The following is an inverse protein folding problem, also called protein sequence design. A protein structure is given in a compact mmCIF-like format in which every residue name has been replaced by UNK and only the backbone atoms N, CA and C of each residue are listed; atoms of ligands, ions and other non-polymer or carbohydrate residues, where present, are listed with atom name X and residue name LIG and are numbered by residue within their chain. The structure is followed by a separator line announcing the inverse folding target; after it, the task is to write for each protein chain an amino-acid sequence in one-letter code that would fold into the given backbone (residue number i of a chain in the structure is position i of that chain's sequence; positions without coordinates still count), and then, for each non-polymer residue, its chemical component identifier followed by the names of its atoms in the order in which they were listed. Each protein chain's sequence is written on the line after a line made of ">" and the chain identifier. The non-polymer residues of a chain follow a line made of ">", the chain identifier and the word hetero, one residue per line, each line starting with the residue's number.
data_IF_141419159439
#
_entry.id   IF_141419159439
#
_cell.length_a   1.000
_cell.length_b   1.000
_cell.length_c   1.000
_cell.angle_alpha   90.00
_cell.angle_beta   90.00
_cell.angle_gamma   90.00
#
_symmetry.space_group_name_H-M   'P 1'
#
loop_
_entity.id
_entity.type
_entity.pdbx_description
1 polymer ?
#
# COMPACT_ATOMS: atom_id res chain seq x y z
N UNK A 1 27.11 7.10 4.88
CA UNK A 1 25.95 6.97 5.20
C UNK A 1 25.75 5.03 4.83
N UNK A 2 24.74 4.48 5.78
CA UNK A 2 24.32 3.39 6.12
C UNK A 2 23.69 2.85 4.91
N UNK A 3 23.56 1.42 5.29
CA UNK A 3 22.74 0.68 4.08
C UNK A 3 21.25 0.27 4.99
N UNK A 4 20.32 0.55 4.72
CA UNK A 4 19.25 -0.67 4.66
C UNK A 4 18.91 -1.44 4.21
N UNK A 5 18.37 -2.80 4.66
CA UNK A 5 18.09 -3.36 3.67
C UNK A 5 16.54 -3.59 3.77
N UNK A 6 16.28 -3.51 2.16
CA UNK A 6 15.06 -3.55 2.40
C UNK A 6 14.55 -4.95 1.99
N UNK A 7 13.23 -5.11 2.39
CA UNK A 7 12.34 -6.70 2.15
C UNK A 7 11.22 -6.06 1.18
N UNK A 8 11.03 -6.99 -0.43
CA UNK A 8 10.26 -7.03 -1.05
C UNK A 8 9.17 -8.47 -1.00
N UNK A 9 7.82 -8.02 -0.62
CA UNK A 9 6.31 -8.69 -0.63
C UNK A 9 5.84 -9.37 -1.90
N UNK A 10 5.88 -10.20 -1.93
CA UNK A 10 5.25 -10.45 -3.15
C UNK A 10 4.29 -12.01 -3.03
N UNK A 11 2.82 -11.73 -3.25
CA UNK A 11 2.49 -13.38 -2.90
C UNK A 11 0.67 -13.06 -3.84
N UNK A 12 0.31 -14.18 -4.05
CA UNK A 12 -1.23 -14.20 -4.74
C UNK A 12 -1.94 -14.15 -3.65
N UNK A 13 -3.15 -13.16 -4.01
CA UNK A 13 -4.06 -12.64 -3.68
C UNK A 13 -5.58 -13.56 -3.59
N UNK A 14 -6.68 -13.27 -2.95
CA UNK A 14 -7.85 -14.20 -3.20
C UNK A 14 -8.84 -12.91 -2.64
N UNK A 15 -10.06 -13.10 -3.60
CA UNK A 15 -11.45 -12.51 -2.98
C UNK A 15 -11.81 -11.90 -1.25
N UNK A 16 -10.70 -12.58 -0.33
CA UNK A 16 -11.07 -12.12 0.99
C UNK A 16 -9.90 -11.28 1.45
N UNK A 17 -10.48 -10.07 1.75
CA UNK A 17 -9.82 -8.92 1.97
C UNK A 17 -8.91 -9.07 3.41
N UNK A 18 -9.59 -10.02 3.98
CA UNK A 18 -8.99 -10.44 5.50
C UNK A 18 -7.80 -11.09 5.69
N UNK A 19 -8.15 -12.41 4.81
CA UNK A 19 -7.28 -12.96 4.79
C UNK A 19 -6.31 -13.03 3.79
N UNK A 20 -6.41 -11.82 2.86
CA UNK A 20 -5.06 -11.06 2.17
C UNK A 20 -4.25 -10.75 3.09
N UNK A 21 -4.86 -9.17 3.81
CA UNK A 21 -4.20 -8.64 4.83
C UNK A 21 -3.36 -9.20 6.23
N UNK A 22 -4.05 -10.63 6.52
CA UNK A 22 -3.19 -11.73 7.57
C UNK A 22 -1.81 -12.44 6.78
N UNK A 23 -1.78 -12.44 5.25
CA UNK A 23 -1.00 -13.19 4.67
C UNK A 23 0.06 -12.20 4.67
N UNK A 24 -0.25 -11.04 3.95
CA UNK A 24 0.76 -9.80 4.06
C UNK A 24 1.29 -9.71 5.22
N UNK A 25 0.96 -9.75 6.44
CA UNK A 25 0.84 -9.38 7.68
C UNK A 25 2.29 -10.46 7.79
N UNK A 26 1.90 -11.99 7.55
CA UNK A 26 2.81 -13.27 8.00
C UNK A 26 4.04 -13.23 7.02
N UNK A 27 3.49 -12.46 5.41
CA UNK A 27 5.08 -12.38 5.02
C UNK A 27 6.05 -10.95 5.36
N UNK A 28 5.53 -9.65 6.01
CA UNK A 28 5.91 -8.47 6.57
C UNK A 28 6.64 -9.21 7.89
N UNK A 29 6.42 -10.15 8.76
CA UNK A 29 7.43 -11.35 10.02
C UNK A 29 7.99 -11.54 9.37
N UNK A 30 8.10 -12.68 8.07
CA UNK A 30 9.39 -13.11 7.46
C UNK A 30 10.26 -12.50 6.79
N UNK A 31 9.97 -11.40 6.30
CA UNK A 31 10.87 -10.04 6.02
C UNK A 31 11.69 -9.61 6.97
N UNK A 32 11.16 -9.22 8.01
CA UNK A 32 11.43 -8.98 9.03
C UNK A 32 12.56 -10.37 9.77
N UNK A 33 12.03 -10.87 9.89
CA UNK A 33 13.16 -11.88 10.60
C UNK A 33 14.50 -12.44 9.83
N UNK A 34 14.33 -12.11 8.22
CA UNK A 34 15.36 -12.27 7.29
C UNK A 34 16.38 -11.02 7.29
N UNK A 35 16.10 -9.86 8.78
CA UNK A 35 16.69 -8.80 8.24
C UNK A 35 15.95 -7.43 7.62
N UNK A 36 14.74 -7.40 7.40
CA UNK A 36 14.56 -6.72 6.59
C UNK A 36 14.28 -5.02 7.74
N UNK A 37 14.53 -4.41 7.44
CA UNK A 37 14.10 -2.86 8.08
C UNK A 37 13.14 -2.15 7.35
N UNK A 38 12.46 -2.26 6.04
CA UNK A 38 11.88 -1.62 5.38
C UNK A 38 11.11 -2.48 4.50
N UNK A 39 9.95 -2.91 4.61
CA UNK A 39 9.10 -4.19 4.03
C UNK A 39 8.12 -2.70 2.88
N UNK A 40 8.43 -3.49 1.68
CA UNK A 40 7.30 -3.02 0.68
C UNK A 40 6.66 -4.27 0.46
N UNK A 41 4.96 -3.60 0.56
CA UNK A 41 4.00 -4.62 -0.06
C UNK A 41 3.70 -4.61 -1.56
N UNK A 42 2.99 -5.07 -2.21
CA UNK A 42 2.53 -5.11 -3.58
C UNK A 42 1.76 -4.34 -3.27
N UNK A 43 1.60 -3.90 -4.81
CA UNK A 43 0.53 -2.68 -5.69
C UNK A 43 -1.07 -3.58 -5.10
N UNK A 44 -1.98 -3.38 -4.05
CA UNK A 44 -3.24 -3.20 -4.09
C UNK A 44 -3.39 -4.65 -3.72
N UNK A 45 -2.64 -4.85 -2.55
CA UNK A 45 -2.24 -6.40 -2.16
C UNK A 45 -3.45 -6.65 -1.18
N UNK A 46 -4.78 -6.05 -0.58
CA UNK A 46 -5.72 -6.14 0.21
C UNK A 46 -6.72 -7.30 -0.88
N UNK A 47 -6.45 -6.87 -2.26
CA UNK A 47 -7.34 -7.78 -3.24
C UNK A 47 -7.29 -8.43 -4.39
N UNK A 48 -7.60 -9.26 -5.01
CA UNK A 48 -7.52 -9.56 -6.83
C UNK A 48 -7.17 -7.97 -7.35
N UNK A 49 -6.53 -8.02 -8.20
CA UNK A 49 -6.64 -7.12 -9.39
C UNK A 49 -8.17 -7.01 -9.68
N UNK A 50 -8.89 -5.95 -9.57
CA UNK A 50 -9.83 -5.94 -9.71
C UNK A 50 -10.02 -4.85 -11.13
N UNK A 51 -9.05 -3.99 -11.67
CA UNK A 51 -9.11 -3.04 -12.71
C UNK A 51 -9.43 -3.66 -13.76
N UNK A 52 -9.29 -5.21 -13.88
CA UNK A 52 -9.10 -6.01 -15.09
C UNK A 52 -10.75 -5.85 -15.92
N UNK A 53 -11.88 -5.34 -14.96
CA UNK A 53 -13.03 -5.30 -15.17
C UNK A 53 -13.88 -3.65 -15.11
N UNK A 54 -14.76 -3.20 -15.14
CA UNK A 54 -15.68 -2.22 -14.80
C UNK A 54 -16.45 -2.83 -13.91
N UNK A 55 -16.45 -2.71 -12.54
CA UNK A 55 -17.33 -3.28 -11.73
C UNK A 55 -17.98 -2.64 -10.68
N UNK A 56 -19.14 -1.97 -10.55
CA UNK A 56 -19.17 -1.22 -9.21
C UNK A 56 -19.24 -1.71 -7.97
N UNK A 57 -19.47 -3.04 -7.81
CA UNK A 57 -19.55 -3.79 -6.68
C UNK A 57 -18.25 -3.69 -5.93
N UNK A 58 -16.83 -3.47 -6.73
CA UNK A 58 -15.35 -3.46 -6.35
C UNK A 58 -15.04 -2.22 -5.63
N UNK A 59 -16.30 -1.04 -5.19
CA UNK A 59 -15.80 -0.01 -4.78
C UNK A 59 -16.30 -0.49 -2.98
N UNK A 60 -16.49 -1.49 -3.05
CA UNK A 60 -16.53 -2.25 -1.83
C UNK A 60 -15.63 -2.28 -0.52
N UNK A 61 -14.42 -2.84 -2.00
CA UNK A 61 -12.87 -2.87 -1.32
C UNK A 61 -12.16 -2.13 -0.72
N UNK A 62 -12.71 -0.87 -1.05
CA UNK A 62 -12.30 0.79 -0.30
C UNK A 62 -12.50 0.68 0.78
N UNK A 63 -11.44 1.13 1.52
CA UNK A 63 -11.27 1.72 2.63
C UNK A 63 -10.64 3.46 3.17
N UNK A 64 -11.03 4.06 3.80
CA UNK A 64 -10.27 5.35 4.56
C UNK A 64 -8.72 4.87 5.07
N UNK A 65 -7.45 5.69 4.25
CA UNK A 65 -6.74 5.89 5.07
C UNK A 65 -5.96 6.94 5.37
N UNK A 66 -5.71 7.07 6.76
CA UNK A 66 -5.46 5.95 7.89
C UNK A 66 -7.11 5.16 7.69
N UNK A 67 -6.70 3.63 8.09
CA UNK A 67 -8.09 3.12 8.37
C UNK A 67 -8.05 1.25 8.83
N UNK A 68 -8.32 0.50 8.76
CA UNK A 68 -8.61 -0.87 9.38
C UNK A 68 -7.26 -1.43 9.05
N UNK A 69 -6.92 -1.61 7.72
CA UNK A 69 -5.74 -1.81 6.91
C UNK A 69 -4.58 -1.51 8.08
N UNK A 70 -3.85 -0.22 7.71
CA UNK A 70 -3.18 0.44 7.96
C UNK A 70 -3.16 0.61 9.55
N UNK A 71 -4.25 0.27 10.38
CA UNK A 71 -3.95 0.07 11.80
C UNK A 71 -3.74 -0.90 12.11
N UNK A 72 -3.77 -2.31 11.83
CA UNK A 72 -2.87 -3.60 11.92
C UNK A 72 -2.05 -2.92 11.26
N UNK A 73 -1.20 -2.78 9.89
CA UNK A 73 -0.29 -2.80 9.93
C UNK A 73 0.97 -1.78 10.55
N UNK A 74 0.60 -0.84 11.51
CA UNK A 74 1.08 -0.04 12.33
C UNK A 74 1.61 -0.55 13.93
N UNK A 75 0.79 -1.31 14.12
CA UNK A 75 0.83 -2.44 15.43
C UNK A 75 1.89 -3.58 14.75
N UNK A 76 1.82 -4.11 13.94
CA UNK A 76 3.19 -4.65 13.28
C UNK A 76 4.05 -4.37 12.86
N UNK A 77 4.22 -2.76 12.19
CA UNK A 77 5.67 -2.46 12.45
C UNK A 77 6.58 -1.49 13.74
N UNK A 78 5.44 -1.10 14.71
CA UNK A 78 6.27 -1.43 15.92
C UNK A 78 6.72 -2.44 16.37
N UNK A 79 5.73 -3.36 16.59
CA UNK A 79 5.94 -5.03 17.33
C UNK A 79 7.40 -5.35 16.90
N UNK A 80 7.55 -5.05 15.40
CA UNK A 80 9.08 -5.67 14.58
C UNK A 80 10.09 -4.23 14.22
N UNK A 81 9.47 -3.27 14.74
CA UNK A 81 10.62 -2.51 13.96
C UNK A 81 10.77 -2.38 12.94
N UNK A 82 10.06 -2.48 11.91
CA UNK A 82 10.61 -2.02 10.65
C UNK A 82 9.49 -1.46 10.07
N UNK A 83 9.95 0.04 9.17
CA UNK A 83 9.29 0.27 8.05
C UNK A 83 8.68 -0.10 6.98
N UNK A 84 6.78 0.27 7.22
CA UNK A 84 5.92 -0.85 6.17
C UNK A 84 5.40 0.07 4.80
N UNK A 85 5.47 0.00 3.56
CA UNK A 85 4.94 0.78 2.69
C UNK A 85 4.08 0.07 1.93
N UNK A 86 3.28 -0.04 1.95
CA UNK A 86 1.65 -0.21 1.78
C UNK A 86 0.74 0.16 0.79
N UNK A 87 0.34 -0.48 -0.19
CA UNK A 87 -0.66 0.56 -1.35
C UNK A 87 -1.99 -0.22 -0.93
N UNK A 88 -2.93 0.32 -1.06
CA UNK A 88 -4.48 -0.01 -0.56
C UNK A 88 -5.37 0.77 -1.90
N UNK A 89 -6.30 0.29 -1.94
CA UNK A 89 -7.86 1.19 -2.80
C UNK A 89 -8.13 1.84 -1.33
N UNK A 90 -7.91 3.94 -1.58
CA UNK A 90 -8.31 4.44 -0.76
C UNK A 90 -10.04 4.71 -0.71
N UNK A 91 -11.12 5.22 -0.21
CA UNK A 91 -12.03 5.77 -0.58
C UNK A 91 -11.97 7.47 0.36
N UNK A 92 -11.79 8.04 -0.10
CA UNK A 92 -11.25 9.54 0.39
C UNK A 92 -12.02 9.84 0.84
N UNK A 93 -13.44 10.24 0.43
CA UNK A 93 -14.85 10.65 0.40
C UNK A 93 -15.78 9.61 -0.81
N UNK A 94 -17.06 10.41 -0.61
CA UNK A 94 -18.29 9.59 -1.59
C UNK A 94 -17.91 9.95 -3.15
N UNK A 95 -17.58 8.91 -3.53
CA UNK A 95 -17.46 9.01 -5.26
C UNK A 95 -16.01 9.40 -5.68
N UNK A 96 -14.99 9.41 -4.73
CA UNK A 96 -13.75 9.77 -4.89
C UNK A 96 -12.68 8.83 -4.28
N UNK A 97 -12.17 8.12 -4.95
CA UNK A 97 -11.09 7.25 -4.83
C UNK A 97 -9.95 6.89 -5.38
N UNK A 98 -8.74 6.59 -4.95
CA UNK A 98 -7.38 6.93 -5.34
C UNK A 98 -6.66 5.27 -4.86
N UNK A 99 -5.51 4.63 -5.74
CA UNK A 99 -4.94 3.77 -5.38
C UNK A 99 -3.93 5.01 -4.53
N UNK A 100 -3.49 3.94 -3.57
CA UNK A 100 -2.94 4.83 -2.31
C UNK A 100 -1.43 4.22 -1.85
N UNK A 101 -0.56 4.63 -1.30
CA UNK A 101 0.37 4.05 -0.27
C UNK A 101 0.51 4.81 0.99
N UNK A 102 0.29 3.93 2.29
CA UNK A 102 0.81 4.42 3.21
C UNK A 102 2.27 3.99 3.80
N UNK A 103 2.33 5.08 4.23
CA UNK A 103 4.25 4.72 5.10
C UNK A 103 3.83 4.90 6.21
N UNK A 104 4.27 3.79 6.63
CA UNK A 104 4.27 3.34 8.25
C UNK A 104 5.72 3.54 8.73
N UNK A 105 6.35 4.37 9.88
CA UNK A 105 7.28 3.74 10.40
C UNK A 105 7.41 2.91 10.89
N UNK A 106 8.70 2.19 11.85
CA UNK A 106 9.46 1.27 12.47
C UNK A 106 8.61 1.45 13.88
N UNK A 107 8.24 2.98 14.69
CA UNK A 107 7.16 2.86 15.97
C UNK A 107 5.95 2.44 16.03
N UNK A 108 5.46 2.35 14.67
CA UNK A 108 4.20 2.10 13.95
C UNK A 108 3.27 3.73 13.72
N UNK A 109 4.11 4.61 13.80
CA UNK A 109 3.54 5.70 13.09
C UNK A 109 3.25 6.09 12.12
N UNK A 110 2.15 6.90 11.24
CA UNK A 110 1.51 6.88 10.16
C UNK A 110 2.35 8.13 9.47
N UNK A 111 3.01 8.14 9.22
CA UNK A 111 3.84 9.31 8.31
C UNK A 111 3.33 9.77 6.97
N UNK A 112 2.43 9.30 6.17
CA UNK A 112 1.46 10.17 5.48
C UNK A 112 1.14 8.86 4.63
N UNK A 113 0.95 9.82 3.26
CA UNK A 113 0.53 8.96 2.34
C UNK A 113 0.69 9.58 1.10
N UNK A 114 0.99 9.06 -0.42
CA UNK A 114 1.23 9.07 -1.44
C UNK A 114 0.07 8.46 -2.77
N UNK A 115 -0.66 9.04 -3.55
CA UNK A 115 -1.45 9.32 -4.12
C UNK A 115 -1.09 9.05 -5.54
N UNK A 116 -0.81 7.83 -6.17
CA UNK A 116 -0.67 7.14 -7.72
C UNK A 116 -1.11 8.55 -8.33
N UNK A 117 -0.77 9.03 -9.21
CA UNK A 117 -0.67 10.44 -10.24
C UNK A 117 -1.23 10.10 -11.54
N UNK A 118 -0.32 8.86 -12.08
CA UNK A 118 -0.51 8.66 -13.44
C UNK A 118 -1.30 6.96 -13.60
N UNK A 119 -2.62 7.27 -14.13
CA UNK A 119 -3.35 6.03 -14.01
C UNK A 119 -3.57 5.67 -15.35
N UNK A 120 -3.18 4.04 -15.54
CA UNK A 120 -3.73 3.80 -16.93
C UNK A 120 -5.09 3.32 -17.12
N UNK A 121 -5.14 3.59 -18.72
CA UNK A 121 -6.29 3.10 -18.82
C UNK A 121 -6.53 2.37 -20.75
N UNK A 122 -6.25 0.95 -20.27
CA UNK A 122 -6.04 -0.16 -21.36
C UNK A 122 -6.63 -1.01 -21.00
N UNK A 123 -7.34 -2.02 -22.46
CA UNK A 123 -8.09 -3.27 -22.20
C UNK A 123 -7.27 -4.10 -20.94
N UNK A 124 -7.71 -4.33 -20.12
CA UNK A 124 -7.39 -5.16 -18.56
C UNK A 124 -6.85 -4.39 -18.13
N UNK A 125 -6.83 -2.78 -17.78
CA UNK A 125 -6.18 -2.32 -16.94
C UNK A 125 -7.39 -1.22 -17.03
N UNK A 126 -8.28 -0.69 -16.64
CA UNK A 126 -9.29 0.01 -16.39
C UNK A 126 -9.27 0.77 -14.98
N UNK A 127 -8.11 1.63 -14.66
CA UNK A 127 -7.71 2.07 -13.65
C UNK A 127 -8.76 3.09 -13.48
N UNK A 128 -8.79 3.85 -14.59
CA UNK A 128 -9.41 5.51 -14.59
C UNK A 128 -10.69 5.29 -13.90
N UNK A 129 -11.83 4.26 -14.51
CA UNK A 129 -12.87 3.86 -13.63
C UNK A 129 -13.06 3.54 -11.99
N UNK A 130 -12.19 3.13 -11.77
CA UNK A 130 -11.92 3.05 -9.58
C UNK A 130 -11.14 4.54 -9.41
N UNK A 131 -10.49 5.13 -9.85
CA UNK A 131 -9.06 6.03 -9.33
C UNK A 131 -9.27 7.40 -10.00
N UNK A 132 -9.66 8.20 -8.73
CA UNK A 132 -9.23 9.38 -9.25
C UNK A 132 -7.64 9.95 -9.13
N UNK A 133 -6.79 10.81 -9.93
CA UNK A 133 -5.61 10.83 -10.05
C UNK A 133 -5.22 11.75 -9.03
N UNK A 134 -3.50 10.99 -8.42
CA UNK A 134 -3.31 11.92 -7.30
C UNK A 134 -2.84 13.52 -7.66
N UNK A 135 -3.45 13.76 -5.85
CA UNK A 135 -3.11 15.49 -5.61
C UNK A 135 -3.08 15.68 -4.59
N UNK A 136 -1.98 14.82 -4.16
CA UNK A 136 -0.52 14.85 -3.20
C UNK A 136 0.47 15.62 -3.20
N UNK A 137 1.10 15.73 -5.11
CA UNK A 137 2.43 15.69 -5.53
C UNK A 137 3.39 14.52 -4.98
N UNK A 138 4.73 14.54 -5.12
CA UNK A 138 5.26 13.49 -4.81
C UNK A 138 5.91 13.86 -3.80
N UNK A 139 6.30 13.22 -2.69
CA UNK A 139 6.42 13.12 -1.55
C UNK A 139 8.24 12.30 -1.13
N UNK A 140 8.31 12.70 -0.27
CA UNK A 140 9.79 11.95 0.70
C UNK A 140 9.50 11.57 2.01
N UNK A 141 9.28 10.44 2.23
CA UNK A 141 8.89 10.17 3.43
C UNK A 141 10.45 9.80 4.47
N UNK A 142 10.63 10.59 5.65
CA UNK A 142 11.81 10.16 6.53
C UNK A 142 11.82 9.54 7.55
N UNK A 143 12.08 8.44 7.68
CA UNK A 143 11.59 6.97 8.33
C UNK A 143 13.02 6.65 9.08
N UNK A 144 13.01 6.30 10.28
CA UNK A 144 13.92 5.59 11.05
C UNK A 144 15.15 5.05 10.02
N UNK A 145 15.03 4.62 9.28
CA UNK A 145 16.07 3.74 8.55
C UNK A 145 16.45 4.15 7.18
N UNK A 146 15.73 4.93 6.59
CA UNK A 146 16.17 5.83 5.42
C UNK A 146 15.26 6.91 5.02
N UNK A 147 15.56 7.81 4.27
CA UNK A 147 14.37 8.81 3.51
C UNK A 147 13.59 8.17 2.23
N UNK A 148 12.69 7.87 2.10
CA UNK A 148 12.23 7.46 1.15
C UNK A 148 11.01 8.62 0.13
N UNK A 149 11.45 7.95 -1.44
CA UNK A 149 10.10 8.44 -2.20
C UNK A 149 9.45 7.18 -2.32
N UNK A 150 8.25 7.34 -2.73
CA UNK A 150 6.85 6.45 -3.21
C UNK A 150 6.57 6.58 -4.75
N UNK A 151 6.62 5.51 -5.69
CA UNK A 151 5.91 6.01 -6.72
C UNK A 151 5.41 4.93 -7.21
N UNK A 152 3.94 4.69 -7.67
CA UNK A 152 3.16 3.59 -8.00
C UNK A 152 2.95 3.25 -9.76
N UNK A 153 4.10 1.70 -9.87
CA UNK A 153 3.27 1.17 -10.91
C UNK A 153 3.82 2.55 -12.33
N UNK A 154 2.38 2.77 -13.23
CA UNK A 154 2.69 3.98 -14.11
C UNK A 154 3.10 5.24 -13.67
N UNK A 155 4.08 5.45 -12.66
CA UNK A 155 4.28 6.82 -12.20
C UNK A 155 6.27 6.47 -11.91
N UNK A 156 6.28 5.72 -12.61
CA UNK A 156 7.68 5.39 -12.71
C UNK A 156 8.54 6.02 -14.17
#
# INVERSE_FOLDING_TARGET
>A
MGKAKVGIVQMSCTADKQQNLQKAIAKVREAAQKGAQIVCLQELFTSLYFCDEENYDNFKLAEAIPGPSTDELSKVAAELNVVIIASLFEKRAQGVYHNTTAVLDADGSYLGKYRKMHIPDDPGFYEKFYFTPGDLGYKVFKTRYATIGVLICWDQ
#
